data_IF_546727820286
#
_entry.id   IF_546727820286
#
_cell.length_a   1.000
_cell.length_b   1.000
_cell.length_c   1.000
_cell.angle_alpha   90.00
_cell.angle_beta   90.00
_cell.angle_gamma   90.00
#
_symmetry.space_group_name_H-M   'P 1'
#
loop_
_entity.id
_entity.type
_entity.pdbx_description
1 polymer ?
#
# COMPACT_ATOMS: atom_id res chain seq x y z
N UNK A 1 17.74 -50.35 16.67
CA UNK A 1 16.69 -50.47 18.47
C UNK A 1 17.36 -49.64 19.04
N UNK A 2 16.64 -49.34 20.06
CA UNK A 2 17.35 -48.63 21.11
C UNK A 2 17.61 -46.91 20.94
N UNK A 3 16.07 -46.15 21.05
CA UNK A 3 15.62 -45.74 21.98
C UNK A 3 16.58 -44.63 23.01
N UNK A 4 15.92 -43.06 23.16
CA UNK A 4 16.04 -41.81 24.58
C UNK A 4 15.49 -40.76 23.98
N UNK A 5 13.99 -40.28 24.19
CA UNK A 5 13.58 -39.40 25.02
C UNK A 5 14.50 -38.73 25.72
N UNK A 6 13.56 -36.98 25.26
CA UNK A 6 12.96 -36.72 26.53
C UNK A 6 12.21 -35.45 25.92
N UNK A 7 11.44 -35.08 26.34
CA UNK A 7 10.51 -33.59 26.32
C UNK A 7 11.01 -33.08 27.53
N UNK A 8 10.84 -31.51 27.53
CA UNK A 8 10.16 -30.55 28.57
C UNK A 8 10.47 -29.33 27.90
N UNK A 9 9.27 -27.97 27.56
CA UNK A 9 8.43 -27.63 27.90
C UNK A 9 8.85 -26.06 28.76
N UNK A 10 7.87 -25.64 28.33
CA UNK A 10 7.76 -24.03 28.80
C UNK A 10 6.92 -23.25 27.50
N UNK A 11 5.68 -22.47 27.96
CA UNK A 11 4.75 -22.72 29.26
C UNK A 11 3.77 -21.71 28.40
N UNK A 12 2.14 -22.08 28.66
CA UNK A 12 1.28 -21.26 28.60
C UNK A 12 1.09 -19.93 28.89
N UNK A 13 0.38 -19.05 27.86
CA UNK A 13 -0.46 -17.88 28.61
C UNK A 13 -1.22 -18.25 27.77
N UNK A 14 -2.99 -18.55 28.17
CA UNK A 14 -3.86 -18.31 28.03
C UNK A 14 -4.66 -17.07 28.35
N UNK A 15 -4.55 -16.22 27.13
CA UNK A 15 -5.74 -14.78 27.95
C UNK A 15 -7.23 -14.87 27.11
N UNK A 16 -8.02 -15.34 27.20
CA UNK A 16 -8.67 -15.15 26.96
C UNK A 16 -9.36 -13.87 28.33
N UNK A 17 -9.21 -12.84 27.04
CA UNK A 17 -9.72 -11.20 27.57
C UNK A 17 -10.33 -10.60 26.92
N UNK A 18 -11.56 -9.80 27.15
CA UNK A 18 -12.42 -9.68 26.11
C UNK A 18 -11.43 -8.52 24.92
N UNK A 19 -11.76 -9.23 23.86
CA UNK A 19 -10.93 -7.72 23.02
C UNK A 19 -11.91 -6.89 22.46
N UNK A 20 -11.53 -5.79 23.40
CA UNK A 20 -12.24 -4.33 23.71
C UNK A 20 -11.33 -3.52 22.81
N UNK A 21 -12.93 -3.62 21.57
CA UNK A 21 -12.24 -3.60 19.98
C UNK A 21 -11.66 -1.85 20.37
N UNK A 22 -10.14 -1.82 20.39
CA UNK A 22 -9.09 -0.63 19.95
C UNK A 22 -9.66 -0.77 18.25
N UNK A 23 -9.72 0.52 17.93
CA UNK A 23 -10.26 0.82 16.47
C UNK A 23 -8.70 1.03 15.93
N UNK A 24 -8.37 -0.41 15.48
CA UNK A 24 -6.99 -0.85 15.00
C UNK A 24 -7.10 0.34 13.60
N UNK A 25 -6.31 1.40 13.73
CA UNK A 25 -5.30 2.42 12.86
C UNK A 25 -5.56 1.03 11.38
N UNK A 26 -6.55 1.38 10.10
CA UNK A 26 -6.50 0.88 9.03
C UNK A 26 -5.97 1.99 7.97
N UNK A 27 -4.99 1.84 7.43
CA UNK A 27 -4.80 2.99 6.77
C UNK A 27 -5.38 2.69 5.23
N UNK A 28 -6.20 1.25 5.03
CA UNK A 28 -6.74 1.58 3.70
C UNK A 28 -7.86 2.57 4.26
N UNK A 29 -9.01 2.89 4.99
CA UNK A 29 -9.96 3.42 5.48
C UNK A 29 -9.21 4.96 5.22
N UNK A 30 -7.96 5.18 5.51
CA UNK A 30 -7.29 6.99 5.32
C UNK A 30 -7.40 7.17 3.85
N UNK A 31 -6.65 6.09 3.05
CA UNK A 31 -6.66 6.12 1.75
C UNK A 31 -8.20 6.84 1.27
N UNK A 32 -9.24 5.99 1.32
CA UNK A 32 -10.55 6.24 0.94
C UNK A 32 -11.07 7.33 1.89
N UNK A 33 -11.00 7.91 2.69
CA UNK A 33 -11.39 9.59 3.07
C UNK A 33 -10.57 10.50 2.34
N UNK A 34 -9.59 10.02 2.05
CA UNK A 34 -8.64 11.13 1.53
C UNK A 34 -9.01 10.99 -0.39
N UNK A 35 -8.87 10.01 -0.68
CA UNK A 35 -9.68 9.92 -2.25
C UNK A 35 -11.40 10.42 -2.12
N UNK A 36 -12.11 10.46 -1.48
CA UNK A 36 -13.39 11.06 -1.10
C UNK A 36 -13.26 12.50 -1.38
N UNK A 37 -11.96 13.13 -0.42
CA UNK A 37 -11.74 14.92 -0.97
C UNK A 37 -11.63 15.27 -1.92
N UNK A 38 -10.97 14.02 -2.90
CA UNK A 38 -10.95 14.41 -4.46
C UNK A 38 -11.24 14.14 -5.31
N UNK A 39 -12.74 13.42 -4.64
CA UNK A 39 -13.78 12.91 -5.59
C UNK A 39 -13.86 13.41 -6.91
N UNK A 40 -13.80 15.05 -6.73
CA UNK A 40 -14.19 15.64 -8.11
C UNK A 40 -13.10 15.91 -9.19
N UNK A 41 -11.99 15.25 -8.85
CA UNK A 41 -10.58 14.82 -9.68
C UNK A 41 -11.00 13.81 -10.42
N UNK A 42 -11.57 12.97 -10.15
CA UNK A 42 -11.67 11.40 -10.14
C UNK A 42 -12.57 11.35 -11.73
N UNK A 43 -11.73 11.38 -12.92
CA UNK A 43 -12.86 10.95 -14.26
C UNK A 43 -13.40 9.16 -14.70
N UNK A 44 -12.51 8.34 -14.19
CA UNK A 44 -13.13 7.25 -14.22
C UNK A 44 -13.93 6.60 -13.00
N UNK A 45 -15.14 6.02 -12.99
CA UNK A 45 -15.87 5.66 -11.98
C UNK A 45 -15.33 4.26 -11.93
N UNK A 46 -15.76 3.75 -10.58
CA UNK A 46 -14.90 2.42 -10.01
C UNK A 46 -15.63 1.08 -10.61
N UNK A 47 -16.68 1.01 -11.72
CA UNK A 47 -17.07 -0.25 -12.42
C UNK A 47 -16.26 0.20 -13.48
N UNK A 48 -15.92 1.26 -14.34
CA UNK A 48 -15.27 1.58 -15.54
C UNK A 48 -13.90 1.19 -15.12
N UNK A 49 -13.41 1.47 -14.02
CA UNK A 49 -12.15 1.14 -13.62
C UNK A 49 -12.06 -0.16 -13.47
N UNK A 50 -12.86 -0.70 -12.75
CA UNK A 50 -13.07 -2.10 -12.26
C UNK A 50 -12.57 -3.29 -13.86
N UNK A 51 -13.34 -2.81 -14.41
CA UNK A 51 -13.60 -3.47 -16.31
C UNK A 51 -12.50 -3.22 -16.74
N UNK A 52 -11.85 -2.18 -16.87
CA UNK A 52 -10.83 -1.81 -17.75
C UNK A 52 -8.92 -2.05 -16.96
N UNK A 53 -9.32 -2.98 -15.64
CA UNK A 53 -8.11 -3.36 -14.72
C UNK A 53 -8.37 -4.68 -15.37
N UNK A 54 -9.53 -5.50 -15.11
CA UNK A 54 -9.47 -7.21 -15.14
C UNK A 54 -9.46 -7.08 -17.17
N UNK A 55 -9.42 -6.82 -17.35
CA UNK A 55 -9.34 -6.83 -18.75
C UNK A 55 -7.71 -6.41 -19.32
N UNK A 56 -7.21 -5.40 -18.77
CA UNK A 56 -5.64 -5.53 -18.84
C UNK A 56 -4.86 -6.43 -18.02
N UNK A 57 -5.48 -7.13 -16.89
CA UNK A 57 -4.61 -8.04 -15.45
C UNK A 57 -5.18 -9.23 -16.43
N UNK A 58 -6.17 -9.46 -17.26
CA UNK A 58 -6.31 -11.14 -17.47
C UNK A 58 -5.36 -11.52 -19.08
N UNK A 59 -5.26 -10.26 -19.92
CA UNK A 59 -4.95 -10.40 -20.85
C UNK A 59 -3.38 -10.22 -21.01
N UNK A 60 -2.47 -9.24 -19.85
CA UNK A 60 -1.18 -8.54 -19.85
C UNK A 60 -0.70 -9.62 -18.91
N UNK A 61 -1.16 -9.47 -18.28
CA UNK A 61 -0.78 -10.10 -16.44
C UNK A 61 -0.97 -11.52 -15.95
N UNK A 62 -2.01 -12.59 -16.73
CA UNK A 62 -1.56 -13.78 -16.31
C UNK A 62 -3.30 -13.60 -15.71
N UNK A 63 -4.20 -13.24 -15.29
CA UNK A 63 -5.01 -13.68 -13.97
C UNK A 63 -6.03 -13.94 -13.87
N UNK A 64 -5.99 -14.96 -13.17
CA UNK A 64 -6.60 -16.52 -12.95
C UNK A 64 -8.26 -16.09 -12.68
N UNK A 65 -8.68 -14.41 -12.88
CA UNK A 65 -9.96 -14.35 -12.10
C UNK A 65 -9.92 -12.53 -12.52
N UNK A 66 -11.06 -12.83 -11.46
CA UNK A 66 -11.62 -10.86 -11.91
C UNK A 66 -12.17 -10.19 -10.48
N UNK A 67 -11.54 -9.14 -10.32
CA UNK A 67 -11.87 -8.13 -9.35
C UNK A 67 -13.19 -8.00 -8.93
N UNK A 68 -14.11 -8.38 -10.06
CA UNK A 68 -15.71 -8.01 -9.87
C UNK A 68 -15.77 -9.80 -9.55
N UNK A 69 -15.50 -11.04 -9.76
CA UNK A 69 -15.68 -11.69 -9.02
C UNK A 69 -15.26 -12.44 -7.58
N UNK A 70 -13.85 -11.64 -6.90
CA UNK A 70 -13.17 -11.91 -5.76
C UNK A 70 -14.29 -12.10 -4.86
N UNK A 71 -14.38 -12.84 -4.03
CA UNK A 71 -15.59 -13.59 -2.58
C UNK A 71 -15.07 -13.02 -1.83
N UNK A 72 -13.69 -12.82 -1.50
CA UNK A 72 -13.27 -12.28 -0.04
C UNK A 72 -13.93 -10.64 -0.39
N UNK A 73 -15.07 -10.37 0.70
CA UNK A 73 -15.29 -8.74 0.69
C UNK A 73 -14.37 -7.59 0.98
N UNK A 74 -13.67 -8.12 1.60
CA UNK A 74 -12.46 -7.14 2.09
C UNK A 74 -11.24 -6.36 1.14
N UNK A 75 -10.73 -7.63 0.45
CA UNK A 75 -10.17 -8.09 -0.55
C UNK A 75 -10.57 -7.71 -2.06
N UNK A 76 -12.09 -7.75 -2.21
CA UNK A 76 -12.78 -6.81 -3.12
C UNK A 76 -13.03 -5.44 -3.56
N UNK A 77 -12.96 -5.50 -2.20
CA UNK A 77 -13.44 -3.53 -1.70
C UNK A 77 -11.83 -2.67 -1.96
N UNK A 78 -10.39 -3.82 -1.33
CA UNK A 78 -9.36 -3.21 -1.51
C UNK A 78 -9.13 -3.03 -3.24
N UNK A 79 -9.12 -3.89 -3.82
CA UNK A 79 -8.99 -4.15 -5.27
C UNK A 79 -9.95 -3.21 -6.25
N UNK A 80 -11.10 -2.68 -5.84
CA UNK A 80 -11.86 -2.03 -6.48
C UNK A 80 -11.27 -0.52 -6.36
N UNK A 81 -11.20 -0.09 -5.09
CA UNK A 81 -10.49 1.02 -4.97
C UNK A 81 -9.47 1.25 -5.00
N UNK A 82 -8.46 0.56 -5.55
CA UNK A 82 -6.98 0.17 -5.74
C UNK A 82 -7.38 0.42 -7.60
N UNK A 83 -8.13 -0.11 -8.26
CA UNK A 83 -8.68 -0.08 -10.03
C UNK A 83 -8.41 1.04 -9.56
N UNK A 84 -9.78 1.91 -9.27
CA UNK A 84 -9.81 3.29 -9.02
C UNK A 84 -9.40 4.14 -9.12
N UNK A 85 -8.48 4.06 -8.28
CA UNK A 85 -7.04 5.55 -8.16
C UNK A 85 -6.14 5.25 -8.89
N UNK A 86 -5.88 3.56 -9.73
CA UNK A 86 -4.80 3.42 -10.67
C UNK A 86 -5.53 3.66 -12.03
N UNK A 87 -6.69 3.78 -11.98
CA UNK A 87 -7.21 4.32 -13.26
C UNK A 87 -7.76 5.52 -13.41
N UNK A 88 -7.07 6.62 -12.36
CA UNK A 88 -7.29 8.08 -12.52
C UNK A 88 -5.87 8.73 -11.82
N UNK A 89 -4.50 7.91 -12.26
CA UNK A 89 -3.61 8.12 -12.09
C UNK A 89 -3.02 8.23 -10.97
N UNK A 90 -3.64 7.86 -9.83
CA UNK A 90 -3.19 7.85 -8.42
C UNK A 90 -2.54 6.63 -8.23
N UNK A 91 -1.20 6.48 -8.61
CA UNK A 91 -0.39 5.12 -8.72
C UNK A 91 0.25 4.65 -7.36
N UNK A 92 0.90 5.79 -6.37
CA UNK A 92 1.20 5.29 -5.31
C UNK A 92 0.37 5.01 -4.14
N UNK A 93 -1.09 5.52 -3.96
CA UNK A 93 -2.50 5.59 -3.05
C UNK A 93 -2.61 3.91 -3.55
N UNK A 94 -3.35 3.42 -4.67
CA UNK A 94 -3.76 2.68 -5.85
C UNK A 94 -2.83 1.37 -4.96
N UNK A 95 -1.62 1.60 -5.20
CA UNK A 95 -0.66 0.61 -4.79
C UNK A 95 -0.54 0.34 -3.36
N UNK A 96 -0.64 1.07 -2.55
CA UNK A 96 -0.37 1.03 -1.33
C UNK A 96 -1.69 0.16 -0.51
N UNK A 97 -3.19 0.33 -1.61
CA UNK A 97 -4.19 -0.65 -1.08
C UNK A 97 -4.09 -2.27 -1.53
N UNK A 98 -3.02 -2.20 -2.89
CA UNK A 98 -2.54 -3.74 -2.93
C UNK A 98 -1.58 -4.60 -2.24
N UNK A 99 -0.78 -3.52 -1.70
CA UNK A 99 0.26 -3.72 -0.79
C UNK A 99 -0.53 -4.91 0.63
N UNK A 100 -1.48 -3.38 1.38
CA UNK A 100 -2.18 -3.81 2.45
C UNK A 100 -3.39 -5.22 2.12
N UNK A 101 -3.80 -4.81 1.13
CA UNK A 101 -4.45 -6.20 0.18
C UNK A 101 -4.09 -7.98 0.45
N UNK A 102 -1.93 -7.44 0.16
CA UNK A 102 -1.25 -8.66 0.13
C UNK A 102 -1.40 -8.95 1.61
N UNK A 103 -1.38 -8.30 2.43
CA UNK A 103 -1.44 -8.72 3.92
C UNK A 103 -2.52 -9.70 4.95
N UNK A 104 -4.08 -9.26 4.16
CA UNK A 104 -4.98 -9.80 4.93
C UNK A 104 -5.11 -11.50 4.38
N UNK A 105 -5.43 -12.27 5.39
CA UNK A 105 -5.78 -13.73 5.35
C UNK A 105 -6.13 -13.96 4.53
N UNK A 106 -7.26 -13.41 3.36
CA UNK A 106 -8.04 -14.35 2.17
C UNK A 106 -6.85 -14.26 1.07
N UNK A 107 -5.88 -13.37 1.04
CA UNK A 107 -5.00 -13.64 -0.15
C UNK A 107 -4.24 -14.30 -0.95
N UNK A 108 -4.28 -15.17 -0.02
CA UNK A 108 -3.58 -16.20 -0.93
C UNK A 108 -4.22 -17.47 -1.62
N UNK A 109 -5.92 -17.43 -1.40
CA UNK A 109 -6.76 -17.74 -2.39
C UNK A 109 -7.17 -16.62 -3.42
N UNK A 110 -6.86 -15.39 -3.53
CA UNK A 110 -7.24 -14.38 -4.34
C UNK A 110 -6.83 -15.35 -5.71
N UNK A 111 -7.62 -15.34 -6.75
CA UNK A 111 -7.42 -15.69 -7.98
C UNK A 111 -6.84 -14.06 -8.72
N UNK A 112 -6.97 -12.94 -8.74
CA UNK A 112 -6.59 -11.90 -9.24
C UNK A 112 -5.42 -11.22 -8.48
N UNK A 113 -5.06 -11.11 -7.02
CA UNK A 113 -4.44 -10.63 -6.27
C UNK A 113 -3.11 -10.76 -6.56
N UNK A 114 -2.43 -11.63 -7.10
CA UNK A 114 -1.54 -11.83 -7.67
C UNK A 114 -1.05 -11.22 -9.11
N UNK A 115 -2.18 -11.09 -9.68
CA UNK A 115 -1.53 -10.56 -10.79
C UNK A 115 -1.90 -8.91 -11.07
N UNK A 116 -3.09 -8.69 -9.86
CA UNK A 116 -2.55 -6.91 -9.20
C UNK A 116 -1.02 -6.88 -8.68
N UNK A 117 -0.70 -7.27 -7.93
CA UNK A 117 0.91 -7.32 -7.09
C UNK A 117 1.86 -6.88 -8.26
N UNK A 118 1.48 -7.72 -9.75
CA UNK A 118 2.58 -7.81 -10.78
C UNK A 118 2.38 -6.80 -11.16
N UNK A 119 1.24 -6.55 -11.80
CA UNK A 119 0.93 -4.57 -12.27
C UNK A 119 1.55 -3.85 -11.51
N UNK A 120 0.95 -3.86 -10.13
CA UNK A 120 1.76 -3.02 -9.44
C UNK A 120 3.28 -3.21 -9.66
N UNK A 121 4.03 -3.85 -9.50
CA UNK A 121 5.55 -4.02 -9.44
C UNK A 121 5.83 -3.71 -10.89
N UNK A 122 5.68 -3.42 -12.08
CA UNK A 122 5.98 -3.36 -13.05
C UNK A 122 5.50 -2.12 -13.22
N UNK A 123 4.38 -1.49 -12.81
CA UNK A 123 4.39 -0.09 -12.94
C UNK A 123 5.00 1.14 -11.99
N UNK A 124 5.79 0.54 -11.20
CA UNK A 124 6.46 1.15 -10.05
C UNK A 124 8.29 0.70 -10.41
N UNK A 125 8.51 -0.32 -11.53
CA UNK A 125 9.44 -0.37 -11.47
C UNK A 125 10.29 0.43 -12.43
N UNK A 126 11.39 0.85 -12.42
CA UNK A 126 11.90 1.78 -13.69
C UNK A 126 12.62 0.84 -14.84
N UNK A 127 11.87 1.33 -16.28
CA UNK A 127 12.05 0.59 -17.11
C UNK A 127 13.42 1.12 -17.31
N UNK A 128 14.16 0.36 -18.57
CA UNK A 128 15.20 0.17 -18.98
C UNK A 128 16.19 1.73 -19.05
N UNK A 129 17.03 1.80 -18.77
CA UNK A 129 18.05 2.80 -18.12
C UNK A 129 17.83 4.22 -19.34
N UNK A 130 17.25 4.31 -20.65
CA UNK A 130 16.93 4.91 -21.52
C UNK A 130 15.80 6.10 -21.08
N UNK A 131 14.90 5.64 -19.65
CA UNK A 131 14.05 6.50 -19.12
C UNK A 131 14.41 7.19 -17.98
N UNK A 132 15.15 8.57 -18.72
CA UNK A 132 15.69 9.43 -17.24
C UNK A 132 14.63 10.06 -16.39
N UNK A 133 13.79 9.81 -16.95
CA UNK A 133 12.63 10.53 -16.06
C UNK A 133 11.94 9.20 -14.90
N UNK A 134 11.72 8.33 -15.28
CA UNK A 134 11.49 7.06 -14.44
C UNK A 134 12.61 6.62 -13.31
N UNK A 135 13.90 6.77 -14.27
CA UNK A 135 15.40 6.82 -13.55
C UNK A 135 15.38 8.36 -12.20
N UNK A 136 14.69 9.38 -12.32
CA UNK A 136 15.09 10.51 -11.61
C UNK A 136 13.98 10.00 -10.26
N UNK A 137 12.39 9.54 -10.74
CA UNK A 137 11.74 9.36 -9.83
C UNK A 137 12.54 7.73 -8.79
N UNK A 138 12.98 7.20 -9.14
CA UNK A 138 13.63 5.98 -8.73
C UNK A 138 14.77 6.02 -7.68
N UNK A 139 15.41 6.90 -8.08
CA UNK A 139 16.81 8.03 -7.49
C UNK A 139 15.74 8.66 -6.14
N UNK A 140 15.54 9.41 -6.52
CA UNK A 140 14.68 10.52 -5.57
C UNK A 140 13.88 9.60 -4.11
N UNK A 141 13.02 8.45 -4.93
CA UNK A 141 12.61 7.73 -3.67
C UNK A 141 13.54 6.94 -2.82
N UNK A 142 14.90 6.31 -3.53
CA UNK A 142 15.71 5.76 -3.05
C UNK A 142 16.29 6.70 -1.77
N UNK A 143 17.14 8.25 -2.09
CA UNK A 143 17.18 8.95 -1.01
C UNK A 143 16.39 9.25 0.06
N UNK A 144 14.53 8.77 -0.67
CA UNK A 144 13.74 9.39 0.39
C UNK A 144 13.59 8.33 1.08
N UNK A 145 13.55 7.01 1.25
CA UNK A 145 13.61 5.44 2.03
C UNK A 145 14.54 5.53 2.77
N UNK A 146 16.00 6.38 2.44
CA UNK A 146 17.22 5.57 3.74
C UNK A 146 16.99 6.82 4.67
N UNK A 147 16.08 7.61 4.72
CA UNK A 147 15.73 8.86 5.54
C UNK A 147 14.61 8.02 6.47
N UNK A 148 13.88 7.69 5.81
CA UNK A 148 12.63 7.41 7.03
C UNK A 148 12.97 5.82 7.45
N UNK A 149 13.99 4.91 7.43
CA UNK A 149 14.12 3.95 8.02
C UNK A 149 14.30 3.81 9.53
N UNK A 150 14.06 5.70 10.05
CA UNK A 150 14.48 6.01 11.84
C UNK A 150 13.27 5.75 11.97
N UNK A 151 11.98 5.97 11.40
CA UNK A 151 10.85 6.00 11.86
C UNK A 151 10.24 4.71 12.27
N UNK A 152 9.51 4.46 13.28
CA UNK A 152 8.94 3.79 13.94
C UNK A 152 7.75 2.46 13.04
N UNK A 153 7.87 1.48 13.12
CA UNK A 153 7.34 0.63 12.22
C UNK A 153 5.88 0.90 11.91
N UNK A 154 4.75 1.66 12.95
CA UNK A 154 3.62 1.92 12.52
C UNK A 154 3.75 3.29 11.37
N UNK A 155 4.62 4.43 11.59
CA UNK A 155 4.56 5.39 10.87
C UNK A 155 4.74 5.14 10.03
N UNK A 156 5.75 4.04 9.51
CA UNK A 156 6.54 3.87 8.01
C UNK A 156 5.61 3.85 7.10
N UNK A 157 4.78 3.17 6.74
CA UNK A 157 3.23 3.57 5.81
C UNK A 157 3.17 4.29 5.80
N UNK A 158 2.81 5.10 6.67
CA UNK A 158 2.35 6.38 5.90
C UNK A 158 2.98 7.61 6.15
N UNK A 159 4.12 7.43 6.11
CA UNK A 159 5.73 8.27 6.01
C UNK A 159 5.93 8.10 4.37
N UNK A 160 5.91 6.52 4.17
CA UNK A 160 6.00 6.34 2.74
C UNK A 160 5.62 6.80 1.92
N UNK A 161 4.28 6.95 2.41
CA UNK A 161 2.80 7.32 1.60
C UNK A 161 2.69 8.40 1.17
N UNK A 162 3.12 9.37 2.30
CA UNK A 162 3.07 11.28 2.20
C UNK A 162 4.57 11.48 0.75
N UNK A 163 5.64 10.77 1.52
CA UNK A 163 6.77 11.03 0.56
C UNK A 163 6.91 10.46 -0.77
N UNK A 164 6.71 9.14 -0.89
CA UNK A 164 6.20 8.69 -2.54
C UNK A 164 5.08 9.68 -2.74
N UNK A 165 4.10 9.59 -2.53
CA UNK A 165 2.91 10.86 -3.24
C UNK A 165 3.42 11.75 -3.89
N UNK A 166 4.34 12.86 -2.69
CA UNK A 166 5.04 13.91 -3.32
C UNK A 166 6.00 13.55 -4.40
N UNK A 167 6.56 12.76 -4.25
CA UNK A 167 7.53 11.75 -5.41
C UNK A 167 7.00 11.94 -7.04
N UNK A 168 5.46 11.46 -6.82
CA UNK A 168 5.18 10.47 -7.84
C UNK A 168 3.83 11.37 -8.38
N UNK A 169 3.61 12.56 -7.45
CA UNK A 169 2.45 13.69 -7.89
C UNK A 169 1.24 12.75 -7.46
N UNK A 170 1.03 12.10 -6.59
CA UNK A 170 0.13 11.64 -6.38
C UNK A 170 -0.93 12.72 -4.85
N UNK A 171 -1.88 13.01 -4.89
CA UNK A 171 -2.27 13.89 -4.28
C UNK A 171 -2.98 13.32 -2.57
N UNK A 172 -3.64 12.21 -3.33
CA UNK A 172 -4.25 11.46 -2.45
C UNK A 172 -3.23 10.89 -1.45
N UNK A 173 -2.44 9.94 -2.02
CA UNK A 173 -1.41 10.05 -0.92
C UNK A 173 -0.50 10.51 -0.35
N UNK A 174 -0.55 11.59 -0.99
CA UNK A 174 0.22 12.85 0.26
C UNK A 174 -0.56 13.64 1.29
N UNK A 175 -2.11 13.05 1.19
CA UNK A 175 -3.31 13.91 1.79
C UNK A 175 -3.36 12.43 3.02
N UNK A 176 -3.42 11.03 3.01
CA UNK A 176 -3.42 10.20 3.59
C UNK A 176 -2.56 9.79 4.20
N UNK A 177 -0.93 10.31 3.87
CA UNK A 177 -0.11 9.78 4.74
C UNK A 177 -0.13 11.15 5.87
N UNK A 178 0.06 12.27 5.48
CA UNK A 178 -0.68 13.69 6.51
C UNK A 178 -1.62 13.12 7.52
N UNK A 179 -2.47 12.65 6.93
CA UNK A 179 -3.78 12.01 8.04
C UNK A 179 -3.46 11.22 9.09
N UNK A 180 -2.82 10.12 8.34
CA UNK A 180 -1.96 8.89 8.96
C UNK A 180 -0.85 8.97 10.31
N UNK A 181 0.13 10.01 9.65
CA UNK A 181 0.68 10.87 10.57
C UNK A 181 0.02 11.45 11.96
N UNK A 182 -1.00 12.27 11.82
CA UNK A 182 -1.47 12.82 12.59
C UNK A 182 -2.05 12.05 13.62
N UNK A 183 -3.02 10.87 12.95
CA UNK A 183 -4.02 10.00 13.58
C UNK A 183 -3.05 8.64 14.27
N UNK A 184 -1.62 8.63 13.95
CA UNK A 184 -0.46 7.87 14.49
C UNK A 184 -0.04 8.46 15.81
N UNK A 185 -0.09 10.04 16.12
CA UNK A 185 0.54 10.91 16.75
C UNK A 185 2.29 11.16 16.28
N UNK A 186 2.86 11.21 15.08
CA UNK A 186 3.99 11.36 15.41
C UNK A 186 4.94 12.89 15.80
N UNK A 187 5.66 12.48 16.36
CA UNK A 187 6.28 13.60 17.29
C UNK A 187 6.61 14.39 16.74
N UNK A 188 7.18 15.11 17.03
CA UNK A 188 7.97 16.64 15.67
C UNK A 188 9.32 15.79 15.39
N UNK A 189 10.14 14.91 16.05
CA UNK A 189 11.28 14.48 15.83
C UNK A 189 10.81 13.47 14.41
N UNK A 190 10.16 12.83 14.50
CA UNK A 190 9.67 11.92 13.23
C UNK A 190 8.68 12.78 12.23
N UNK A 191 8.45 13.58 12.35
CA UNK A 191 7.80 14.71 11.21
C UNK A 191 8.95 15.29 10.67
N UNK A 192 9.92 15.86 11.61
CA UNK A 192 11.75 16.13 11.35
C UNK A 192 11.99 14.79 10.56
N UNK A 193 11.99 13.84 10.09
CA UNK A 193 12.50 12.92 9.74
C UNK A 193 11.79 12.59 7.86
N UNK A 194 10.30 12.72 8.02
CA UNK A 194 9.22 13.09 7.14
C UNK A 194 9.97 14.63 6.08
N UNK A 195 9.80 15.18 6.71
CA UNK A 195 10.62 16.51 6.17
C UNK A 195 11.87 16.76 5.21
N UNK A 196 13.09 15.78 5.97
CA UNK A 196 13.90 15.56 5.74
C UNK A 196 14.06 14.39 4.63
N UNK A 197 12.80 13.27 4.60
CA UNK A 197 13.50 12.81 3.34
C UNK A 197 12.41 13.57 2.13
N UNK A 198 11.65 14.67 2.53
CA UNK A 198 11.01 15.41 0.90
C UNK A 198 12.06 16.02 0.79
N UNK A 199 13.10 16.85 1.51
CA UNK A 199 13.93 17.48 1.24
C UNK A 199 15.57 16.54 0.19
N UNK A 200 15.57 15.80 0.61
CA UNK A 200 16.60 14.60 -0.11
C UNK A 200 16.00 14.23 -1.00
N UNK A 201 14.58 13.92 -1.36
CA UNK A 201 13.85 13.89 -2.79
C UNK A 201 14.00 14.55 -3.27
N UNK A 202 14.11 15.88 -3.15
CA UNK A 202 14.21 17.52 -4.24
C UNK A 202 15.88 17.72 -4.32
N UNK A 203 17.13 17.33 -4.28
CA UNK A 203 18.29 17.14 -3.86
C UNK A 203 18.77 16.97 -5.39
N UNK A 204 19.15 17.57 -6.58
CA UNK A 204 19.96 17.28 -7.49
C UNK A 204 21.15 16.80 -7.36
#
# INVERSE_FOLDING_TARGET
MMIRALAFALLFIVSCGDAAQASAFDMADVIRDSAAKFAATQKVDAGSAVKRMDDLLVRDYGARGRIASEHDPRLKSLYTQAARLLMNGNAISGGTLIVIASQESGYSGSKVGPALQAFIGAMLMPADEEDTVLRDFSERANRARSKLGVLRPELQMAAQLRVMGAIYHDPIAVDAGVVALNKLSATADEEGAVAGALTAAGAK
#
